data_IF_995873974223
#
_entry.id   IF_995873974223
#
_cell.length_a   1.000
_cell.length_b   1.000
_cell.length_c   1.000
_cell.angle_alpha   90.00
_cell.angle_beta   90.00
_cell.angle_gamma   90.00
#
_symmetry.space_group_name_H-M   'P 1'
#
loop_
_entity.id
_entity.type
_entity.pdbx_description
1 polymer ?
#
# COMPACT_ATOMS: atom_id res chain seq x y z
N UNK A 1 22.94 -12.70 -20.74
CA UNK A 1 21.13 -12.86 -20.40
C UNK A 1 20.64 -13.21 -19.46
N UNK A 2 21.22 -14.18 -18.62
CA UNK A 2 21.01 -14.74 -17.31
C UNK A 2 20.65 -13.38 -15.86
N UNK A 3 21.52 -12.56 -16.15
CA UNK A 3 21.78 -11.74 -15.11
C UNK A 3 20.24 -10.67 -15.35
N UNK A 4 20.22 -10.47 -16.70
CA UNK A 4 19.05 -9.36 -17.33
C UNK A 4 17.36 -10.09 -16.67
N UNK A 5 17.14 -11.72 -16.90
CA UNK A 5 16.88 -12.07 -16.26
C UNK A 5 16.32 -12.60 -14.87
N UNK A 6 17.24 -12.33 -14.14
CA UNK A 6 17.14 -12.31 -12.60
C UNK A 6 16.54 -10.93 -11.93
N UNK A 7 17.31 -10.08 -12.83
CA UNK A 7 17.09 -8.60 -12.36
C UNK A 7 15.28 -8.42 -12.67
N UNK A 8 14.47 -8.54 -13.71
CA UNK A 8 13.35 -8.76 -14.04
C UNK A 8 12.51 -9.51 -13.09
N UNK A 9 12.56 -10.49 -12.86
CA UNK A 9 12.52 -11.31 -11.91
C UNK A 9 12.42 -10.92 -10.59
N UNK A 10 13.39 -10.00 -10.00
CA UNK A 10 13.56 -9.23 -8.45
C UNK A 10 12.67 -8.15 -8.64
N UNK A 11 12.62 -7.20 -10.08
CA UNK A 11 11.60 -6.38 -10.03
C UNK A 11 10.49 -6.46 -9.59
N UNK A 12 9.74 -7.76 -10.50
CA UNK A 12 8.63 -8.28 -10.39
C UNK A 12 8.16 -8.93 -9.57
N UNK A 13 9.07 -9.55 -8.45
CA UNK A 13 8.79 -10.14 -6.88
C UNK A 13 8.48 -8.77 -5.69
N UNK A 14 9.54 -7.57 -6.05
CA UNK A 14 9.39 -6.50 -5.65
C UNK A 14 7.38 -5.73 -5.58
N UNK A 15 7.40 -5.53 -6.67
CA UNK A 15 6.42 -4.77 -6.99
C UNK A 15 5.01 -5.51 -6.70
N UNK A 16 5.26 -7.54 -6.94
CA UNK A 16 3.91 -7.61 -6.58
C UNK A 16 3.97 -7.86 -4.55
N UNK A 17 5.01 -8.03 -3.94
CA UNK A 17 5.29 -7.59 -2.92
C UNK A 17 4.94 -6.34 -2.29
N UNK A 18 5.06 -5.57 -2.81
CA UNK A 18 4.33 -4.14 -2.86
C UNK A 18 2.77 -3.94 -2.55
N UNK A 19 2.63 -4.52 -4.04
CA UNK A 19 0.75 -4.38 -4.02
C UNK A 19 -0.19 -5.38 -3.01
N UNK A 20 0.48 -6.44 -2.94
CA UNK A 20 0.02 -6.97 -2.13
C UNK A 20 -0.07 -6.95 -0.32
N UNK A 21 0.86 -6.11 0.03
CA UNK A 21 0.88 -5.48 1.41
C UNK A 21 0.35 -4.58 1.37
N UNK A 22 0.36 -3.57 0.05
CA UNK A 22 -0.64 -2.30 0.42
C UNK A 22 -2.36 -2.63 0.20
N UNK A 23 -2.70 -3.78 -0.34
CA UNK A 23 -4.13 -4.41 0.05
C UNK A 23 -4.61 -5.19 1.30
N UNK A 24 -3.18 -5.45 1.70
CA UNK A 24 -3.71 -6.00 3.19
C UNK A 24 -3.56 -4.55 4.19
N UNK A 25 -3.02 -3.65 4.23
CA UNK A 25 -2.81 -2.65 4.98
C UNK A 25 -4.43 -1.70 4.82
N UNK A 26 -4.92 -1.83 3.62
CA UNK A 26 -6.34 -1.67 3.18
C UNK A 26 -7.08 -2.21 3.57
N UNK A 27 -7.12 -3.62 3.73
CA UNK A 27 -8.03 -4.23 4.09
C UNK A 27 -8.02 -4.30 5.98
N UNK A 28 -7.09 -4.01 6.74
CA UNK A 28 -7.03 -3.48 7.74
C UNK A 28 -7.41 -2.77 8.15
N UNK A 29 -7.64 -0.79 7.64
CA UNK A 29 -7.50 -0.11 7.97
C UNK A 29 -9.30 -0.12 7.45
N UNK A 30 -9.64 -0.85 6.25
CA UNK A 30 -11.21 -0.59 6.57
C UNK A 30 -12.52 -0.79 7.20
N UNK A 31 -11.60 -1.86 8.03
CA UNK A 31 -12.17 -2.18 9.71
C UNK A 31 -12.61 -0.69 10.51
N UNK A 32 -11.98 0.18 10.22
CA UNK A 32 -11.81 1.57 10.69
C UNK A 32 -12.55 2.83 10.06
N UNK A 33 -12.53 2.73 8.81
CA UNK A 33 -13.17 3.47 8.39
C UNK A 33 -13.55 3.05 6.49
N UNK A 34 -14.22 4.36 6.06
CA UNK A 34 -14.62 3.67 4.44
C UNK A 34 -13.50 4.53 3.25
N UNK A 35 -12.93 3.26 2.39
CA UNK A 35 -12.01 4.49 1.91
C UNK A 35 -12.34 3.91 -0.07
N UNK A 36 -11.84 5.03 -0.32
CA UNK A 36 -12.05 5.50 -1.82
C UNK A 36 -10.78 5.30 -2.44
N UNK A 37 -10.44 4.48 -3.46
CA UNK A 37 -9.62 4.50 -4.67
C UNK A 37 -9.71 3.96 -5.18
N UNK A 38 -8.86 4.43 -6.24
CA UNK A 38 -8.49 4.49 -8.13
C UNK A 38 -7.86 3.00 -8.43
N UNK A 39 -7.67 1.80 -9.57
CA UNK A 39 -7.65 1.19 -10.52
C UNK A 39 -5.97 2.10 -11.01
N UNK A 40 -4.47 1.33 -11.02
CA UNK A 40 -3.82 2.41 -11.87
C UNK A 40 -4.33 2.42 -13.40
N UNK A 41 -4.02 3.52 -13.92
CA UNK A 41 -4.57 3.13 -15.77
C UNK A 41 -4.33 2.20 -16.57
N UNK A 42 -3.14 1.65 -16.22
CA UNK A 42 -2.63 0.48 -17.00
C UNK A 42 -2.29 -0.88 -16.60
N UNK A 43 -3.23 -1.67 -16.78
CA UNK A 43 -2.85 -3.04 -16.38
C UNK A 43 -1.64 -3.72 -16.10
N UNK A 44 -1.18 -4.04 -15.20
CA UNK A 44 0.07 -4.83 -15.23
C UNK A 44 -0.41 -6.03 -15.62
N UNK A 45 0.63 -6.91 -17.08
CA UNK A 45 0.06 -8.27 -17.27
C UNK A 45 0.76 -8.99 -16.40
N UNK A 46 1.29 -8.52 -15.84
CA UNK A 46 2.63 -9.90 -15.13
C UNK A 46 2.96 -9.71 -13.80
N UNK A 47 1.93 -8.67 -12.89
CA UNK A 47 2.21 -8.00 -11.57
C UNK A 47 0.81 -7.64 -11.50
N UNK A 48 0.23 -7.85 -9.72
CA UNK A 48 -0.92 -7.02 -8.81
C UNK A 48 -0.64 -5.61 -9.27
N UNK A 49 -1.98 -5.09 -8.73
CA UNK A 49 -2.17 -3.94 -9.13
C UNK A 49 -2.19 -3.25 -8.01
N UNK A 50 -1.12 -2.14 -8.32
CA UNK A 50 -0.83 -0.85 -6.43
C UNK A 50 -2.06 0.19 -6.97
N UNK A 51 -2.93 0.00 -6.12
CA UNK A 51 -4.04 0.28 -6.28
C UNK A 51 -3.87 2.43 -5.33
N UNK A 52 -4.22 2.98 -6.05
CA UNK A 52 -3.98 4.43 -5.67
C UNK A 52 -5.20 5.13 -4.71
N UNK A 53 -4.55 4.97 -3.34
CA UNK A 53 -5.88 5.74 -2.41
C UNK A 53 -5.86 7.06 -2.08
N UNK A 54 -7.57 7.65 -1.73
CA UNK A 54 -8.03 8.58 -2.64
C UNK A 54 -8.03 9.43 -0.92
N UNK A 55 -9.58 8.97 -0.62
CA UNK A 55 -9.78 9.05 0.46
C UNK A 55 -10.01 8.22 1.80
N UNK A 56 -9.86 8.61 2.44
CA UNK A 56 -10.26 7.94 4.28
C UNK A 56 -11.21 8.84 4.99
N UNK A 57 -12.43 7.86 4.96
CA UNK A 57 -13.39 8.54 5.76
C UNK A 57 -14.11 7.92 7.05
N UNK A 58 -13.49 8.57 8.09
CA UNK A 58 -13.55 8.39 9.51
C UNK A 58 -15.16 8.50 9.76
N UNK A 59 -16.00 8.27 9.57
CA UNK A 59 -17.43 8.63 9.61
C UNK A 59 -17.79 10.15 9.24
N UNK A 60 -17.14 11.14 10.29
CA UNK A 60 -17.48 12.41 10.52
C UNK A 60 -16.03 13.13 9.82
N UNK A 61 -15.05 12.51 9.59
CA UNK A 61 -13.73 13.02 9.02
C UNK A 61 -13.38 12.70 7.99
N UNK A 62 -13.27 13.77 6.99
CA UNK A 62 -12.46 12.63 5.48
C UNK A 62 -11.58 13.70 5.22
N UNK A 63 -10.15 12.31 5.23
CA UNK A 63 -9.05 12.86 4.49
C UNK A 63 -8.79 12.22 3.58
N UNK A 64 -7.94 13.55 2.67
CA UNK A 64 -8.01 13.63 1.26
C UNK A 64 -6.66 13.06 0.82
N UNK A 65 -6.16 11.51 1.25
CA UNK A 65 -4.99 10.87 1.00
C UNK A 65 -4.47 11.60 0.17
N UNK A 66 -4.96 11.65 -1.44
CA UNK A 66 -3.76 11.93 -2.87
C UNK A 66 -3.44 13.46 -2.48
N UNK A 67 -4.05 14.52 -2.34
CA UNK A 67 -4.11 15.85 -2.40
C UNK A 67 -2.68 15.95 -1.03
N UNK A 68 -2.88 15.05 0.52
CA UNK A 68 -1.62 15.20 1.37
C UNK A 68 -0.28 14.28 0.51
N UNK A 69 -0.36 13.49 0.28
CA UNK A 69 0.63 12.87 -0.45
C UNK A 69 1.17 13.71 -1.60
N UNK A 70 0.67 14.44 -2.83
CA UNK A 70 0.82 15.09 -3.62
C UNK A 70 1.89 16.09 -2.85
N UNK A 71 1.34 17.20 -1.81
CA UNK A 71 2.20 17.68 -1.26
C UNK A 71 3.67 17.66 -0.74
N UNK A 72 3.36 16.63 0.41
CA UNK A 72 4.63 16.16 0.80
C UNK A 72 5.55 15.53 -0.16
N UNK A 73 5.30 15.04 -1.12
CA UNK A 73 6.02 14.54 -2.60
C UNK A 73 6.87 15.74 -3.30
N UNK A 74 5.69 16.70 -3.02
CA UNK A 74 6.38 18.03 -3.93
C UNK A 74 7.63 18.40 -3.61
N UNK A 75 7.61 19.09 -2.53
CA UNK A 75 9.03 19.07 -1.29
C UNK A 75 9.84 17.90 -1.70
N UNK A 76 10.01 17.06 -2.18
CA UNK A 76 11.23 16.19 -2.35
C UNK A 76 11.54 16.20 -3.93
N UNK A 77 10.45 16.65 -5.12
CA UNK A 77 10.37 16.93 -6.04
C UNK A 77 11.31 17.51 -6.89
N UNK A 78 11.21 19.27 -6.33
CA UNK A 78 11.65 20.29 -6.31
C UNK A 78 13.55 20.22 -5.88
N UNK A 79 13.65 19.59 -5.12
CA UNK A 79 15.12 19.07 -4.59
C UNK A 79 15.93 18.28 -5.46
N UNK A 80 14.87 17.10 -5.74
CA UNK A 80 15.51 15.74 -6.89
C UNK A 80 16.10 16.63 -8.60
N UNK A 81 14.97 17.50 -8.57
CA UNK A 81 15.13 17.98 -9.58
C UNK A 81 16.29 19.18 -10.18
N UNK A 82 16.27 20.31 -8.85
CA UNK A 82 17.79 21.09 -8.82
C UNK A 82 18.92 20.41 -8.65
N UNK A 83 19.08 18.89 -8.12
CA UNK A 83 20.05 18.61 -8.38
C UNK A 83 20.31 17.62 -9.70
N UNK A 84 19.63 18.03 -10.53
CA UNK A 84 20.15 17.74 -12.06
C UNK A 84 19.31 16.15 -13.12
N UNK A 85 18.63 15.93 -11.85
CA UNK A 85 18.07 14.34 -12.13
C UNK A 85 17.15 14.67 -13.10
N UNK A 86 17.18 13.99 -14.43
CA UNK A 86 16.12 14.14 -15.38
C UNK A 86 15.03 14.10 -14.94
N UNK A 87 13.72 14.69 -15.55
CA UNK A 87 12.23 14.87 -15.30
C UNK A 87 11.78 13.91 -15.11
N UNK A 88 12.23 12.74 -15.74
CA UNK A 88 11.72 10.95 -16.23
C UNK A 88 11.80 10.76 -15.00
N UNK A 89 13.61 11.21 -14.73
CA UNK A 89 14.16 9.64 -13.18
C UNK A 89 13.29 10.79 -11.86
N UNK A 90 12.82 11.90 -11.99
CA UNK A 90 12.36 12.24 -10.73
C UNK A 90 10.82 12.19 -10.45
N UNK A 91 10.10 12.23 -11.38
CA UNK A 91 8.90 11.53 -11.79
C UNK A 91 8.93 10.32 -10.77
N UNK A 92 9.51 9.50 -11.36
CA UNK A 92 9.79 7.96 -11.13
C UNK A 92 10.11 7.96 -9.52
N UNK A 93 10.63 9.08 -8.53
CA UNK A 93 10.82 8.73 -7.60
C UNK A 93 10.04 9.36 -6.54
N UNK A 94 9.45 9.88 -7.31
CA UNK A 94 8.07 10.80 -6.67
C UNK A 94 7.54 9.73 -6.41
N UNK A 95 6.49 8.84 -7.99
CA UNK A 95 5.55 7.88 -7.58
C UNK A 95 6.03 7.16 -6.83
N UNK A 96 7.45 6.20 -6.70
CA UNK A 96 8.32 5.79 -5.41
C UNK A 96 7.87 6.06 -4.04
N UNK A 97 8.24 7.46 -3.55
CA UNK A 97 7.88 7.73 -2.53
C UNK A 97 6.53 8.37 -2.26
N UNK A 98 5.65 8.63 -2.99
CA UNK A 98 4.27 8.77 -2.81
C UNK A 98 3.85 7.04 -2.17
N UNK A 99 4.64 6.26 -2.53
CA UNK A 99 3.47 4.47 -2.23
C UNK A 99 4.54 4.57 -0.79
N UNK A 100 5.73 5.18 -0.38
CA UNK A 100 6.94 5.01 0.96
C UNK A 100 5.55 5.73 2.02
N UNK A 101 5.18 6.79 1.78
CA UNK A 101 4.50 7.41 2.68
C UNK A 101 3.11 7.09 3.13
N UNK A 102 2.47 6.29 1.62
CA UNK A 102 1.35 6.04 1.98
C UNK A 102 1.31 4.44 3.17
N UNK A 103 2.23 3.77 2.71
CA UNK A 103 2.69 2.56 3.51
C UNK A 103 2.89 3.33 5.32
N UNK A 104 3.60 4.28 5.63
CA UNK A 104 4.20 4.87 6.76
C UNK A 104 2.76 4.80 7.60
N UNK A 105 1.66 5.93 7.18
CA UNK A 105 0.71 6.41 7.08
C UNK A 105 -0.52 5.97 7.54
N UNK A 106 -0.29 4.50 6.71
CA UNK A 106 -1.33 3.56 6.94
C UNK A 106 -0.97 2.87 7.92
N UNK A 107 0.43 2.69 8.29
CA UNK A 107 0.86 1.80 9.44
C UNK A 107 0.78 2.77 11.00
N UNK A 108 1.03 3.81 10.39
CA UNK A 108 0.68 4.77 11.71
C UNK A 108 -0.77 4.80 12.48
N UNK A 109 -1.88 5.24 11.42
CA UNK A 109 -3.17 4.92 11.35
C UNK A 109 -3.48 3.31 12.45
N UNK A 110 -3.16 2.33 11.98
CA UNK A 110 -3.20 0.90 12.45
C UNK A 110 -2.19 1.10 14.12
N UNK A 111 -1.62 1.61 14.21
CA UNK A 111 -1.04 1.84 15.35
C UNK A 111 -2.10 2.65 16.51
N UNK A 112 -2.44 3.40 15.98
CA UNK A 112 -3.32 4.44 17.05
C UNK A 112 -4.69 3.31 17.66
N UNK A 113 -5.07 2.24 16.52
CA UNK A 113 -5.72 1.31 16.58
C UNK A 113 -5.42 0.28 17.50
N UNK A 114 -4.13 -0.09 18.14
CA UNK A 114 -3.62 -0.88 18.90
C UNK A 114 -3.31 -2.05 17.98
N UNK A 115 -2.82 -1.84 16.76
CA UNK A 115 -2.12 -2.70 15.38
C UNK A 115 -0.34 -2.69 16.05
N UNK A 116 0.33 -3.32 16.65
CA UNK A 116 2.02 -3.17 15.85
C UNK A 116 2.53 -4.46 14.96
N UNK A 117 3.04 -3.37 13.79
CA UNK A 117 3.37 -4.00 12.36
C UNK A 117 5.19 -3.69 12.35
N UNK A 118 5.71 -5.02 12.70
CA UNK A 118 6.94 -5.30 12.32
C UNK A 118 7.42 -5.64 10.31
N UNK A 119 8.34 -4.85 10.55
CA UNK A 119 9.09 -4.67 8.96
C UNK A 119 10.41 -4.84 9.20
N UNK A 120 10.86 -4.94 7.88
CA UNK A 120 12.39 -5.18 7.33
C UNK A 120 13.54 -4.66 7.72
N UNK A 121 12.84 -2.92 8.08
CA UNK A 121 14.14 -2.10 8.98
C UNK A 121 14.14 -2.30 10.55
N UNK A 122 13.14 -2.66 11.18
CA UNK A 122 13.32 -2.51 12.69
C UNK A 122 14.48 -3.66 12.78
N UNK A 123 14.79 -4.84 11.79
CA UNK A 123 16.20 -5.39 11.53
C UNK A 123 17.09 -4.79 10.83
N UNK A 124 17.06 -4.00 10.25
CA UNK A 124 18.40 -3.52 9.03
C UNK A 124 18.46 -2.27 9.27
N UNK A 125 19.16 -1.37 10.20
CA UNK A 125 19.29 0.30 10.06
C UNK A 125 19.30 1.01 8.94
N UNK A 126 19.66 0.63 8.00
CA UNK A 126 20.42 1.09 6.35
C UNK A 126 19.57 2.12 5.61
N UNK A 127 18.61 2.07 5.10
CA UNK A 127 18.16 3.19 3.78
C UNK A 127 16.68 3.68 3.90
N UNK A 128 16.62 4.89 4.19
CA UNK A 128 15.39 5.65 4.66
C UNK A 128 13.97 5.25 3.23
N UNK A 129 14.63 5.30 1.70
CA UNK A 129 13.83 6.10 0.95
C UNK A 129 13.26 4.26 -0.06
N UNK A 130 13.26 3.06 1.14
CA UNK A 130 12.63 2.18 0.65
C UNK A 130 11.27 1.13 1.39
N UNK A 131 10.38 1.05 0.58
CA UNK A 131 9.10 0.21 1.56
C UNK A 131 10.21 -0.67 2.27
N UNK A 132 9.42 -0.30 3.91
CA UNK A 132 9.55 -2.15 4.39
C UNK A 132 8.50 -2.75 4.47
N UNK A 133 8.72 -3.87 4.41
CA UNK A 133 8.05 -5.16 3.76
C UNK A 133 8.06 -5.66 5.15
N UNK A 134 6.38 -5.81 5.71
CA UNK A 134 5.94 -6.19 6.63
C UNK A 134 6.27 -7.53 7.06
N UNK A 135 6.53 -7.90 8.01
CA UNK A 135 6.81 -9.29 8.75
C UNK A 135 5.61 -10.59 9.53
N UNK A 136 5.77 -9.31 10.22
CA UNK A 136 4.35 -9.75 11.54
C UNK A 136 3.66 -8.09 11.86
N UNK A 137 2.27 -8.93 11.71
CA UNK A 137 1.54 -7.92 12.68
C UNK A 137 0.51 -8.51 13.66
N UNK A 138 0.83 -7.70 15.22
CA UNK A 138 0.22 -8.34 16.52
C UNK A 138 -1.59 -7.07 16.21
N UNK A 139 -2.29 -7.81 17.40
CA UNK A 139 -3.19 -6.61 17.70
C UNK A 139 -3.27 -7.02 19.20
N UNK A 140 -2.97 -6.03 20.22
CA UNK A 140 -2.95 -5.91 21.46
C UNK A 140 -1.93 -7.40 21.97
N UNK A 141 -0.70 -7.31 21.41
CA UNK A 141 0.37 -8.88 21.73
C UNK A 141 -0.07 -9.85 21.21
N UNK A 142 -1.48 -10.17 20.67
CA UNK A 142 -1.87 -11.72 19.88
C UNK A 142 -1.04 -11.47 18.32
N UNK A 143 -0.27 -12.45 18.16
CA UNK A 143 0.29 -12.24 16.55
C UNK A 143 -0.98 -12.41 15.92
N UNK A 144 -1.09 -11.96 14.55
CA UNK A 144 -2.74 -12.03 14.09
C UNK A 144 -2.20 -12.43 12.47
N UNK A 145 -1.23 -11.88 11.88
CA UNK A 145 -0.69 -12.33 10.54
C UNK A 145 0.86 -12.72 10.15
N UNK A 146 1.42 -13.57 10.18
CA UNK A 146 2.94 -13.88 9.74
C UNK A 146 2.84 -13.44 8.13
N UNK A 147 4.45 -13.30 7.55
CA UNK A 147 4.80 -13.03 5.90
C UNK A 147 3.69 -14.16 4.88
N UNK A 148 3.45 -15.36 5.56
CA UNK A 148 2.71 -15.98 4.55
C UNK A 148 1.04 -15.74 4.75
N UNK A 149 0.69 -15.36 6.06
CA UNK A 149 -1.26 -14.93 5.91
C UNK A 149 -1.04 -13.83 5.12
N UNK A 150 -0.08 -12.78 5.32
CA UNK A 150 0.11 -11.35 5.09
C UNK A 150 -0.24 -11.47 3.18
N UNK A 151 0.95 -12.34 2.71
CA UNK A 151 0.41 -12.93 1.38
C UNK A 151 -0.39 -13.30 0.68
N UNK A 152 -1.24 -14.05 1.64
CA UNK A 152 -2.35 -14.72 1.22
C UNK A 152 -3.34 -13.89 1.35
N UNK A 153 -3.57 -13.20 2.84
CA UNK A 153 -4.84 -11.99 2.71
C UNK A 153 -4.59 -10.92 1.65
N UNK A 154 -3.47 -10.60 1.25
CA UNK A 154 -3.47 -9.11 0.69
C UNK A 154 -3.54 -9.56 -0.75
N UNK A 155 -3.27 -10.80 -1.53
CA UNK A 155 -3.81 -11.31 -2.90
C UNK A 155 -4.83 -11.61 -2.68
N UNK A 156 -5.84 -11.85 -1.96
CA UNK A 156 -7.39 -12.00 -1.97
C UNK A 156 -8.28 -11.15 -1.94
N UNK A 157 -7.34 -9.73 -0.92
CA UNK A 157 -8.15 -8.59 -1.16
C UNK A 157 -7.66 -7.94 -2.51
N UNK A 158 -6.51 -7.92 -2.85
CA UNK A 158 -6.36 -7.18 -4.16
C UNK A 158 -7.05 -7.56 -5.33
N UNK A 159 -7.31 -8.58 -5.18
CA UNK A 159 -8.11 -9.45 -6.14
C UNK A 159 -9.26 -9.29 -6.40
N UNK A 160 -9.74 -9.17 -5.26
CA UNK A 160 -11.32 -8.61 -4.68
C UNK A 160 -11.20 -6.95 -5.58
N UNK A 161 -10.29 -5.96 -4.36
CA UNK A 161 -10.46 -4.66 -4.93
C UNK A 161 -10.33 -4.49 -6.39
N UNK A 162 -9.74 -5.21 -7.00
CA UNK A 162 -9.34 -5.01 -8.97
C UNK A 162 -10.54 -5.59 -9.24
N UNK A 163 -11.32 -6.33 -8.97
CA UNK A 163 -12.71 -6.89 -9.62
C UNK A 163 -13.66 -5.88 -9.45
N UNK A 164 -13.37 -4.74 -8.44
CA UNK A 164 -14.59 -4.01 -8.21
C UNK A 164 -14.56 -2.87 -9.18
N UNK A 165 -13.61 -2.38 -9.67
CA UNK A 165 -12.83 -1.35 -10.99
C UNK A 165 -13.18 -2.04 -12.02
N UNK A 166 -12.83 -1.27 -13.61
CA UNK A 166 -13.02 -1.38 -14.55
C UNK A 166 -12.97 -0.65 -15.18
N UNK A 167 -12.14 -0.43 -16.53
CA UNK A 167 -11.75 0.59 -17.79
C UNK A 167 -12.58 1.76 -17.34
N UNK A 168 -14.30 1.64 -17.33
CA UNK A 168 -15.38 2.62 -17.28
C UNK A 168 -14.98 3.36 -16.08
N UNK A 169 -15.34 2.62 -15.44
CA UNK A 169 -15.38 2.47 -13.70
C UNK A 169 -14.24 2.25 -12.48
N UNK A 170 -12.97 3.07 -12.89
CA UNK A 170 -11.79 3.04 -12.35
C UNK A 170 -11.90 3.42 -10.58
N UNK A 171 -12.90 4.01 -10.48
CA UNK A 171 -13.15 4.65 -8.81
C UNK A 171 -14.32 3.57 -7.91
N UNK A 172 -13.73 3.20 -6.79
CA UNK A 172 -14.67 2.56 -6.13
C UNK A 172 -14.49 3.00 -4.31
N UNK A 173 -15.35 3.08 -3.89
CA UNK A 173 -15.91 3.01 -2.37
C UNK A 173 -15.87 1.62 -1.65
N UNK A 174 -14.59 1.45 -0.95
CA UNK A 174 -14.98 0.21 0.22
C UNK A 174 -15.67 0.97 0.92
N UNK A 175 -16.93 0.38 2.02
CA UNK A 175 -17.42 1.13 2.63
C UNK A 175 -17.11 0.07 4.02
N UNK A 176 -16.81 1.09 5.16
CA UNK A 176 -16.31 0.84 6.26
C UNK A 176 -16.86 -0.79 6.68
N UNK A 177 -15.85 -1.65 7.19
CA UNK A 177 -16.32 -3.03 7.87
C UNK A 177 -16.78 -4.10 6.67
N UNK A 178 -16.40 -4.27 5.15
CA UNK A 178 -16.65 -4.99 3.78
C UNK A 178 -16.55 -6.53 4.51
N UNK A 179 -17.86 -6.74 4.39
CA UNK A 179 -17.58 -8.20 5.23
C UNK A 179 -16.84 -9.02 3.94
N UNK A 180 -16.20 -9.22 2.65
CA UNK A 180 -15.63 -9.44 2.03
C UNK A 180 -14.12 -9.50 2.73
N UNK A 181 -13.73 -8.14 2.61
CA UNK A 181 -12.96 -8.34 3.51
C UNK A 181 -12.46 -8.57 5.01
N UNK A 182 -13.17 -8.46 5.89
CA UNK A 182 -13.19 -9.20 6.87
C UNK A 182 -13.16 -10.32 7.15
N UNK A 183 -13.98 -11.15 5.49
CA UNK A 183 -13.33 -12.67 6.00
C UNK A 183 -12.12 -12.82 5.01
N UNK A 184 -11.48 -12.18 4.29
CA UNK A 184 -10.27 -12.50 4.37
C UNK A 184 -9.05 -12.60 5.27
N UNK A 185 -9.45 -11.55 6.31
CA UNK A 185 -8.58 -11.25 7.42
C UNK A 185 -8.90 -12.35 8.53
N UNK A 186 -9.90 -13.15 7.97
CA UNK A 186 -10.64 -13.73 9.09
C UNK A 186 -10.61 -13.66 10.24
N UNK A 187 -10.61 -12.06 10.46
CA UNK A 187 -11.04 -11.77 12.36
C UNK A 187 -11.71 -10.15 11.75
N UNK A 188 -12.20 -9.94 13.09
CA UNK A 188 -12.86 -8.64 12.97
C UNK A 188 -12.15 -7.94 14.29
N UNK A 189 -11.57 -6.61 14.50
CA UNK A 189 -10.89 -6.50 15.59
C UNK A 189 -11.85 -4.94 16.24
N UNK A 190 -13.02 -4.70 15.76
CA UNK A 190 -14.34 -3.98 16.75
C UNK A 190 -15.44 -4.68 17.11
#
# INVERSE_FOLDING_TARGET
MEKKRKHTLDSRYIKNKKAIQLSYLIGLVNQFCTITYERPRKKASTTRQLFHIKILNFNNEKFEIEEYLNKECHKYYDKVIASGLSKKNATKRFEDEKTVILFDMLIDILFEYGFIIFTSKMRNKGNKSKIDFIKEVYYHSTLIADEKEISLQGTLINDYLFSKTNIAHREFTLQKRDKTVIQFIKKNYL
#
